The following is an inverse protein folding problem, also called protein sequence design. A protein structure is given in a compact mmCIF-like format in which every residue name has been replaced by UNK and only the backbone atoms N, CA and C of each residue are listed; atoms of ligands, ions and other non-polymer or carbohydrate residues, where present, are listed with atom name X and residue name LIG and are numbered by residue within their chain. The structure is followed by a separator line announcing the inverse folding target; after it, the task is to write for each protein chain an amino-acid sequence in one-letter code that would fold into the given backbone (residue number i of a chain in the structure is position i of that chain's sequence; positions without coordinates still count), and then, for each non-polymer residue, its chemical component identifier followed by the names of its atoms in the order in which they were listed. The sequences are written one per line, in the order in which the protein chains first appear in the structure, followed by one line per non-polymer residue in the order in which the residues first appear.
data_IF_326511331892
#
_entry.id   IF_326511331892
#
_cell.length_a   1.000
_cell.length_b   1.000
_cell.length_c   1.000
_cell.angle_alpha   90.00
_cell.angle_beta   90.00
_cell.angle_gamma   90.00
#
_symmetry.space_group_name_H-M   'P 1'
#
loop_
_entity.id
_entity.type
_entity.pdbx_description
1 polymer ?
#
# COMPACT_ATOMS: atom_id res chain seq x y z
N UNK A 1 -27.04 -31.82 -17.62
CA UNK A 1 -27.34 -31.72 -15.72
C UNK A 1 -26.16 -31.40 -14.98
N UNK A 2 -25.38 -30.77 -15.41
CA UNK A 2 -24.31 -29.69 -15.13
C UNK A 2 -25.15 -28.43 -14.77
N UNK A 3 -25.69 -27.85 -15.44
CA UNK A 3 -26.19 -26.49 -15.03
C UNK A 3 -27.37 -26.67 -14.29
N UNK A 4 -27.87 -27.76 -13.97
CA UNK A 4 -29.15 -27.80 -12.82
C UNK A 4 -28.60 -27.88 -11.55
N UNK A 5 -27.09 -27.93 -11.28
CA UNK A 5 -26.62 -28.29 -9.99
C UNK A 5 -25.77 -26.59 -9.36
N UNK A 6 -25.31 -26.19 -10.74
CA UNK A 6 -25.04 -24.74 -10.84
C UNK A 6 -26.15 -23.81 -10.15
N UNK A 7 -27.12 -24.08 -10.71
CA UNK A 7 -28.64 -22.68 -10.45
C UNK A 7 -28.75 -23.28 -8.47
N UNK A 8 -28.80 -23.96 -8.29
CA UNK A 8 -29.22 -24.50 -6.84
C UNK A 8 -28.09 -23.71 -6.02
N UNK A 9 -26.69 -23.63 -5.81
CA UNK A 9 -25.76 -22.73 -5.42
C UNK A 9 -25.73 -21.49 -5.74
N UNK A 10 -26.00 -21.07 -6.98
CA UNK A 10 -26.46 -19.81 -7.24
C UNK A 10 -27.63 -18.91 -6.80
N UNK A 11 -28.79 -20.14 -6.51
CA UNK A 11 -29.92 -19.52 -5.58
C UNK A 11 -29.06 -18.62 -4.67
N UNK A 12 -28.64 -19.73 -3.62
CA UNK A 12 -28.09 -18.83 -2.36
C UNK A 12 -27.84 -17.52 -2.20
N UNK A 13 -26.71 -17.19 -3.57
CA UNK A 13 -26.27 -15.90 -3.82
C UNK A 13 -27.03 -14.84 -4.39
N UNK A 14 -28.51 -15.24 -4.85
CA UNK A 14 -29.36 -14.56 -5.42
C UNK A 14 -30.25 -14.02 -4.02
N UNK A 15 -30.53 -14.94 -3.39
CA UNK A 15 -31.11 -14.34 -2.20
C UNK A 15 -30.38 -13.53 -1.24
N UNK A 16 -29.48 -13.15 -1.50
CA UNK A 16 -27.92 -12.48 -0.40
C UNK A 16 -27.88 -10.88 -1.38
N UNK A 17 -27.84 -11.19 -2.61
CA UNK A 17 -27.70 -9.91 -3.54
C UNK A 17 -28.37 -9.78 -4.60
N UNK A 18 -29.55 -10.27 -4.83
CA UNK A 18 -30.63 -9.86 -5.49
C UNK A 18 -30.59 -10.12 -7.23
N UNK A 19 -31.63 -9.92 -8.18
CA UNK A 19 -32.24 -10.44 -9.07
C UNK A 19 -30.76 -9.99 -9.81
N UNK A 20 -29.63 -8.70 -9.86
CA UNK A 20 -29.32 -8.73 -10.74
C UNK A 20 -28.18 -9.15 -11.15
N UNK A 21 -27.43 -9.39 -9.50
CA UNK A 21 -26.00 -10.38 -9.25
C UNK A 21 -26.39 -12.01 -9.78
N UNK A 22 -27.80 -11.89 -9.59
CA UNK A 22 -27.75 -13.51 -10.46
C UNK A 22 -27.89 -13.90 -11.49
N UNK A 23 -28.72 -13.16 -12.11
CA UNK A 23 -28.46 -12.48 -13.92
C UNK A 23 -27.00 -12.59 -14.78
N UNK A 24 -26.03 -11.72 -13.82
CA UNK A 24 -24.76 -11.65 -14.36
C UNK A 24 -24.32 -12.71 -14.18
N UNK A 25 -24.57 -13.94 -12.77
CA UNK A 25 -23.80 -14.76 -13.44
C UNK A 25 -24.31 -16.00 -13.59
N UNK A 26 -25.27 -16.16 -14.54
CA UNK A 26 -26.08 -16.68 -15.85
C UNK A 26 -25.28 -16.74 -17.07
N UNK A 27 -24.75 -14.92 -17.24
CA UNK A 27 -24.77 -14.70 -18.71
C UNK A 27 -22.88 -14.72 -18.52
N UNK A 28 -22.34 -16.29 -18.58
CA UNK A 28 -21.12 -16.47 -18.46
C UNK A 28 -20.17 -14.72 -17.97
N UNK A 29 -20.76 -13.80 -17.58
CA UNK A 29 -19.90 -12.72 -17.19
C UNK A 29 -19.48 -12.77 -16.01
N UNK A 30 -17.68 -12.31 -16.10
CA UNK A 30 -17.01 -12.47 -15.12
C UNK A 30 -17.29 -11.52 -14.02
N UNK A 31 -17.78 -11.73 -12.68
CA UNK A 31 -17.64 -11.20 -11.95
C UNK A 31 -16.48 -11.74 -10.10
N UNK A 32 -16.41 -10.28 -9.90
CA UNK A 32 -15.13 -10.25 -9.27
C UNK A 32 -16.23 -9.84 -8.02
N UNK A 33 -16.30 -10.17 -7.12
CA UNK A 33 -16.63 -9.99 -5.88
C UNK A 33 -16.22 -9.87 -4.58
N UNK A 34 -15.99 -8.70 -3.64
CA UNK A 34 -15.34 -8.03 -2.48
C UNK A 34 -16.22 -9.07 -1.25
N UNK A 35 -16.18 -9.91 -0.86
CA UNK A 35 -16.75 -10.40 0.14
C UNK A 35 -16.40 -10.55 1.32
N UNK A 36 -17.08 -9.61 2.69
CA UNK A 36 -16.61 -9.19 3.86
C UNK A 36 -17.14 -10.37 4.87
N UNK A 37 -16.91 -12.17 4.67
CA UNK A 37 -17.79 -12.12 5.75
C UNK A 37 -17.23 -14.41 5.42
N UNK A 38 -16.72 -14.74 6.49
CA UNK A 38 -16.13 -16.40 6.61
C UNK A 38 -17.04 -17.16 5.95
N UNK A 39 -18.20 -16.82 6.13
CA UNK A 39 -19.23 -18.10 5.70
C UNK A 39 -19.44 -18.27 4.26
N UNK A 40 -18.77 -17.42 3.27
CA UNK A 40 -19.10 -17.04 1.85
C UNK A 40 -17.70 -17.77 1.19
N UNK A 41 -16.38 -17.92 1.92
CA UNK A 41 -15.15 -18.81 1.65
C UNK A 41 -15.61 -19.75 1.09
N UNK A 42 -16.29 -20.95 1.86
CA UNK A 42 -16.82 -22.16 1.56
C UNK A 42 -17.17 -22.54 0.00
N UNK A 43 -18.54 -21.61 -0.18
CA UNK A 43 -19.14 -21.35 -1.29
C UNK A 43 -18.28 -21.25 -3.06
N UNK A 44 -17.32 -20.78 -2.31
CA UNK A 44 -16.33 -20.49 -3.29
C UNK A 44 -15.10 -21.12 -3.77
N UNK A 45 -14.51 -21.54 -2.97
CA UNK A 45 -13.69 -22.89 -3.06
C UNK A 45 -13.79 -24.19 -3.66
N UNK A 46 -15.61 -24.29 -3.56
CA UNK A 46 -16.20 -25.18 -4.55
C UNK A 46 -16.19 -24.63 -5.55
N UNK A 47 -16.36 -23.37 -6.64
CA UNK A 47 -16.77 -22.95 -7.68
C UNK A 47 -15.18 -22.73 -8.56
N UNK A 48 -14.34 -22.84 -7.79
CA UNK A 48 -12.85 -22.22 -7.96
C UNK A 48 -11.78 -23.36 -8.12
N UNK A 49 -12.29 -25.07 -7.59
CA UNK A 49 -11.90 -26.63 -8.45
C UNK A 49 -12.51 -26.96 -10.29
N UNK A 50 -13.19 -26.36 -10.85
CA UNK A 50 -13.58 -26.46 -11.75
C UNK A 50 -12.82 -25.46 -12.80
N UNK A 51 -11.95 -25.77 -13.76
CA UNK A 51 -10.60 -25.20 -13.98
C UNK A 51 -10.83 -24.87 -15.22
N UNK A 52 -12.46 -24.23 -15.67
CA UNK A 52 -12.55 -23.31 -16.94
C UNK A 52 -13.45 -22.30 -16.74
N UNK A 53 -13.78 -21.77 -15.53
CA UNK A 53 -14.11 -20.07 -15.19
C UNK A 53 -13.58 -19.66 -13.89
N UNK A 54 -12.92 -18.08 -14.21
CA UNK A 54 -12.07 -17.49 -13.37
C UNK A 54 -13.17 -16.54 -13.18
N UNK A 55 -13.67 -16.77 -11.77
CA UNK A 55 -14.34 -16.26 -10.38
C UNK A 55 -12.75 -15.43 -9.83
N UNK A 56 -12.44 -13.94 -9.90
CA UNK A 56 -11.41 -13.81 -8.81
C UNK A 56 -12.04 -13.13 -7.72
N UNK A 57 -12.18 -13.86 -6.62
CA UNK A 57 -13.23 -13.04 -5.41
C UNK A 57 -12.18 -12.50 -4.40
N UNK A 58 -12.15 -11.20 -4.00
CA UNK A 58 -10.95 -10.47 -3.76
C UNK A 58 -12.51 -10.42 -1.83
N UNK A 59 -11.66 -10.92 -0.81
CA UNK A 59 -12.01 -10.79 0.59
C UNK A 59 -11.29 -9.37 1.21
N UNK A 60 -12.11 -8.73 1.46
CA UNK A 60 -11.97 -7.21 2.41
C UNK A 60 -13.17 -7.87 3.61
N UNK A 61 -12.29 -8.04 4.96
CA UNK A 61 -13.08 -8.26 5.99
C UNK A 61 -13.05 -7.00 6.98
N UNK A 62 -14.26 -6.98 7.44
CA UNK A 62 -13.97 -5.43 8.23
C UNK A 62 -13.61 -5.77 9.57
N UNK A 63 -13.77 -7.24 9.61
CA UNK A 63 -13.59 -7.98 11.41
C UNK A 63 -12.33 -8.80 11.31
N UNK A 64 -11.20 -8.57 12.10
CA UNK A 64 -10.09 -9.08 12.30
C UNK A 64 -10.27 -10.37 12.46
N UNK A 65 -9.87 -11.26 11.48
CA UNK A 65 -9.31 -12.59 11.04
C UNK A 65 -9.68 -13.01 9.65
N UNK A 66 -8.19 -13.33 9.24
CA UNK A 66 -8.02 -14.19 7.91
C UNK A 66 -8.49 -13.22 6.46
N UNK A 67 -7.48 -12.63 6.30
CA UNK A 67 -7.47 -12.21 4.64
C UNK A 67 -6.85 -13.35 3.86
N UNK A 68 -7.43 -14.01 3.13
CA UNK A 68 -7.65 -15.19 2.58
C UNK A 68 -6.65 -14.79 0.82
N UNK A 69 -5.23 -14.52 1.01
CA UNK A 69 -4.93 -14.42 -0.67
C UNK A 69 -5.31 -15.64 -0.96
N UNK A 70 -6.25 -15.79 -2.23
CA UNK A 70 -5.89 -17.12 -3.46
C UNK A 70 -4.36 -16.70 -3.54
N UNK A 71 -3.28 -16.79 -3.07
CA UNK A 71 -2.05 -17.28 -4.08
C UNK A 71 -2.24 -18.43 -5.04
N UNK A 72 -2.52 -18.19 -6.63
CA UNK A 72 -2.39 -19.04 -7.19
C UNK A 72 -0.95 -19.63 -7.39
N UNK A 73 -0.89 -20.84 -6.31
CA UNK A 73 0.56 -21.33 -7.20
C UNK A 73 0.64 -21.69 -8.16
N UNK A 74 1.98 -20.81 -9.05
CA UNK A 74 2.25 -21.03 -9.80
C UNK A 74 2.17 -19.63 -11.10
N UNK A 75 2.24 -18.82 -10.76
CA UNK A 75 1.99 -17.50 -11.99
C UNK A 75 4.10 -17.45 -12.33
N UNK A 76 4.03 -18.21 -13.08
CA UNK A 76 5.28 -18.20 -14.53
C UNK A 76 5.70 -16.59 -13.93
N UNK A 77 5.14 -15.22 -13.96
CA UNK A 77 5.44 -14.36 -13.75
C UNK A 77 5.44 -13.53 -12.80
N UNK A 78 5.79 -14.26 -11.39
CA UNK A 78 6.29 -13.89 -10.41
C UNK A 78 8.09 -14.16 -10.38
N UNK A 79 8.51 -15.03 -11.32
CA UNK A 79 9.98 -14.94 -11.93
C UNK A 79 10.44 -13.63 -12.54
N UNK A 80 9.56 -12.77 -13.58
CA UNK A 80 9.62 -11.80 -13.96
C UNK A 80 9.29 -10.54 -13.28
N UNK A 81 8.60 -10.80 -11.97
CA UNK A 81 8.51 -9.44 -10.56
C UNK A 81 9.50 -9.45 -10.47
N UNK A 82 10.66 -10.18 -10.42
CA UNK A 82 12.21 -9.81 -9.83
C UNK A 82 12.94 -8.78 -10.88
N UNK A 83 12.50 -8.00 -11.54
CA UNK A 83 12.65 -6.48 -12.08
C UNK A 83 12.02 -5.70 -11.94
N UNK A 84 10.90 -5.82 -11.64
CA UNK A 84 10.06 -4.71 -11.13
C UNK A 84 10.65 -4.13 -9.99
N UNK A 85 11.60 -2.92 -10.03
CA UNK A 85 11.62 -2.09 -8.86
C UNK A 85 11.06 -1.75 -7.77
N UNK A 86 11.52 -2.14 -7.13
CA UNK A 86 10.71 -1.44 -5.46
C UNK A 86 10.57 -0.25 -5.41
N UNK A 87 9.88 0.54 -4.19
CA UNK A 87 9.90 1.59 -4.30
C UNK A 87 11.09 1.99 -2.98
N UNK A 88 12.00 0.59 -2.35
CA UNK A 88 13.14 1.38 -1.66
C UNK A 88 14.08 0.17 -2.13
N UNK A 89 15.32 0.28 -1.89
CA UNK A 89 16.51 -0.47 -2.09
C UNK A 89 16.92 -0.81 -1.08
N UNK A 90 17.83 -1.62 -0.22
CA UNK A 90 18.74 -1.85 0.57
C UNK A 90 20.18 -2.55 -0.06
N UNK A 91 21.18 -2.17 0.05
CA UNK A 91 22.37 -2.63 -0.28
C UNK A 91 23.53 -2.50 0.43
N UNK A 92 24.11 -3.99 0.78
CA UNK A 92 25.41 -4.07 1.09
C UNK A 92 26.93 -3.23 0.59
N UNK A 93 27.53 -2.05 0.71
CA UNK A 93 29.03 -1.80 0.04
C UNK A 93 30.03 -2.54 0.87
N UNK A 94 30.89 -2.74 0.31
CA UNK A 94 32.63 -2.94 0.85
C UNK A 94 33.38 -1.43 -0.09
N UNK A 95 33.04 -0.77 0.56
CA UNK A 95 34.00 0.44 0.35
C UNK A 95 35.65 0.28 0.06
N UNK A 96 36.41 1.14 -1.03
CA UNK A 96 37.82 0.88 -0.18
C UNK A 96 37.77 2.15 1.00
N UNK A 97 39.72 1.68 1.74
CA UNK A 97 39.38 2.55 2.44
C UNK A 97 40.27 4.27 1.83
N UNK A 98 39.98 5.51 1.96
CA UNK A 98 40.98 6.01 1.88
C UNK A 98 42.19 6.41 1.82
N UNK A 99 43.48 6.63 0.76
CA UNK A 99 44.96 6.52 0.48
C UNK A 99 45.20 7.53 -0.01
N UNK A 100 46.70 7.59 -0.02
CA UNK A 100 47.31 8.79 -1.19
C UNK A 100 47.48 8.63 -2.15
N UNK A 101 46.87 7.17 -3.00
CA UNK A 101 46.58 7.12 -4.22
C UNK A 101 45.08 7.20 -5.08
N UNK A 102 44.06 6.98 -4.05
CA UNK A 102 42.52 6.77 -3.79
C UNK A 102 41.89 7.91 -2.72
N UNK A 103 42.09 9.32 -3.16
CA UNK A 103 41.50 10.82 -2.40
C UNK A 103 40.09 10.70 -2.95
N UNK A 104 38.93 9.94 -3.53
CA UNK A 104 37.84 10.10 -3.55
C UNK A 104 37.32 10.65 -2.59
N UNK A 105 36.35 11.45 -2.77
CA UNK A 105 35.53 12.02 -1.49
C UNK A 105 34.53 10.38 -1.21
N UNK A 106 34.10 10.57 0.20
CA UNK A 106 32.91 9.52 1.23
C UNK A 106 31.70 9.32 -0.22
N UNK A 107 31.08 10.63 -0.70
CA UNK A 107 29.95 10.70 -1.40
C UNK A 107 30.38 10.22 -2.93
N UNK A 108 31.28 10.31 -3.58
CA UNK A 108 31.92 10.44 -4.72
C UNK A 108 32.09 8.60 -4.49
N UNK A 109 32.28 8.08 -3.51
CA UNK A 109 33.03 6.57 -3.32
C UNK A 109 31.32 5.42 -3.10
N UNK A 110 30.42 6.13 -1.99
CA UNK A 110 29.30 5.54 -2.31
C UNK A 110 28.39 5.44 -3.49
N UNK A 111 28.18 6.72 -4.77
CA UNK A 111 27.81 6.92 -5.81
C UNK A 111 28.34 5.69 -7.14
N UNK A 112 29.55 5.88 -6.94
CA UNK A 112 30.25 4.83 -7.77
C UNK A 112 29.97 3.31 -7.16
N UNK A 113 29.87 2.67 -5.72
CA UNK A 113 29.86 1.59 -5.14
C UNK A 113 28.06 1.35 -5.54
N UNK A 114 27.39 2.00 -6.00
CA UNK A 114 25.97 1.91 -6.00
C UNK A 114 25.31 1.81 -7.28
N UNK A 115 26.68 2.39 -8.34
CA UNK A 115 26.62 2.20 -9.62
C UNK A 115 27.02 0.78 -10.33
N UNK A 116 27.93 0.24 -9.12
CA UNK A 116 28.57 -0.68 -9.71
C UNK A 116 27.07 -1.99 -8.93
N UNK A 117 26.38 -2.00 -8.24
CA UNK A 117 25.57 -2.55 -7.77
C UNK A 117 23.99 -2.42 -8.54
N UNK A 118 24.26 -1.46 -9.78
CA UNK A 118 23.28 -1.55 -10.52
C UNK A 118 21.82 -0.21 -10.38
N UNK A 119 22.59 0.19 -9.71
CA UNK A 119 21.52 1.38 -9.32
C UNK A 119 21.92 2.59 -9.87
N UNK A 120 21.24 2.42 -11.30
CA UNK A 120 21.25 3.60 -12.67
C UNK A 120 20.74 4.70 -12.83
N UNK A 121 19.95 4.68 -11.84
CA UNK A 121 19.38 6.01 -11.61
C UNK A 121 20.00 7.31 -10.48
N UNK A 122 19.67 8.53 -10.94
CA UNK A 122 20.52 9.54 -9.71
C UNK A 122 20.15 9.06 -8.25
N UNK A 123 20.70 9.37 -7.40
CA UNK A 123 20.98 9.01 -6.30
C UNK A 123 21.49 10.89 -5.40
N UNK A 124 20.11 11.43 -4.89
CA UNK A 124 20.04 12.24 -3.88
C UNK A 124 20.63 11.96 -2.46
N UNK A 125 22.14 12.56 -1.92
CA UNK A 125 22.40 12.65 -0.97
C UNK A 125 22.14 13.81 -0.05
N UNK A 126 21.10 13.73 0.84
CA UNK A 126 20.85 15.12 1.71
C UNK A 126 21.52 15.10 2.71
N UNK A 127 22.20 16.41 2.86
CA UNK A 127 22.67 17.02 3.71
C UNK A 127 22.72 16.36 4.69
N UNK A 128 21.29 16.14 5.47
CA UNK A 128 21.57 15.40 7.15
C UNK A 128 22.10 13.97 6.71
N UNK A 129 22.21 13.04 5.79
CA UNK A 129 22.93 12.06 5.27
C UNK A 129 24.56 12.39 5.17
N UNK A 130 24.84 13.53 4.52
CA UNK A 130 26.67 14.03 4.33
C UNK A 130 26.96 14.23 6.00
N UNK A 131 26.23 14.78 6.48
CA UNK A 131 26.75 15.46 7.24
C UNK A 131 27.51 13.76 8.53
N UNK A 132 26.78 12.79 8.40
CA UNK A 132 27.27 11.76 8.78
C UNK A 132 28.01 10.09 8.39
N UNK A 133 28.42 10.62 7.34
CA UNK A 133 29.28 9.54 6.36
C UNK A 133 30.54 9.28 7.27
N UNK A 134 31.19 10.37 7.23
CA UNK A 134 32.48 10.03 7.79
C UNK A 134 32.63 9.75 9.01
N UNK A 135 31.94 10.12 9.81
CA UNK A 135 31.88 9.79 11.26
C UNK A 135 31.52 8.00 11.32
N UNK A 136 30.15 7.33 10.72
CA UNK A 136 29.91 6.67 10.44
C UNK A 136 30.91 5.51 9.79
N UNK A 137 31.43 5.64 7.92
CA UNK A 137 31.96 5.00 7.41
C UNK A 137 33.64 4.88 8.13
N UNK A 138 34.05 5.69 8.78
CA UNK A 138 35.66 5.48 9.61
C UNK A 138 34.82 4.20 11.11
N UNK A 139 33.91 4.19 12.00
CA UNK A 139 33.59 3.42 12.60
C UNK A 139 32.90 2.01 11.97
N UNK A 140 32.39 2.00 10.95
CA UNK A 140 32.23 0.62 10.00
C UNK A 140 33.32 0.17 9.37
N UNK A 141 34.32 0.55 9.15
CA UNK A 141 35.35 0.14 8.61
C UNK A 141 35.23 0.19 6.96
N UNK A 142 34.85 0.92 6.85
CA UNK A 142 34.18 1.00 5.27
C UNK A 142 33.53 0.18 4.77
N UNK A 143 32.28 -0.97 5.87
CA UNK A 143 31.44 -1.82 5.14
C UNK A 143 30.34 -1.03 5.88
N UNK A 144 29.25 -0.97 4.94
CA UNK A 144 28.24 0.07 5.07
C UNK A 144 27.18 -1.10 4.84
N UNK A 145 25.58 -0.60 5.30
CA UNK A 145 24.28 -0.73 4.21
C UNK A 145 23.75 0.13 3.58
N UNK A 146 23.71 0.83 3.25
CA UNK A 146 22.48 1.99 2.65
C UNK A 146 21.27 1.99 2.05
N UNK A 147 20.64 2.59 2.62
CA UNK A 147 18.85 2.47 2.42
C UNK A 147 18.89 3.85 1.21
N UNK A 148 17.89 3.15 0.15
CA UNK A 148 17.72 3.97 -0.89
C UNK A 148 15.92 4.02 -0.90
N UNK A 149 15.47 5.31 -0.80
CA UNK A 149 13.57 5.13 -1.21
C UNK A 149 13.47 5.94 -2.10
N UNK A 150 12.66 5.44 -3.05
CA UNK A 150 12.39 6.44 -4.27
C UNK A 150 11.14 7.53 -4.09
N UNK A 151 11.50 8.75 -4.60
CA UNK A 151 10.97 10.03 -4.49
C UNK A 151 10.10 10.69 -5.62
N UNK A 152 9.87 9.23 -6.72
CA UNK A 152 8.81 9.84 -7.62
C UNK A 152 9.78 10.15 -8.62
N UNK A 153 11.31 10.52 -8.19
CA UNK A 153 11.93 11.19 -9.80
C UNK A 153 13.37 10.55 -9.63
N UNK A 154 13.69 10.26 -8.73
CA UNK A 154 15.60 9.85 -7.78
C UNK A 154 15.27 8.88 -6.54
N UNK A 155 16.46 8.22 -6.41
CA UNK A 155 16.82 8.18 -5.08
C UNK A 155 16.85 8.87 -4.40
N UNK A 156 16.66 8.27 -2.86
CA UNK A 156 17.29 9.77 -1.77
C UNK A 156 18.03 8.23 -0.47
N UNK A 157 18.89 8.80 -0.99
CA UNK A 157 20.05 8.11 0.41
C UNK A 157 19.02 8.53 1.95
N UNK A 158 18.47 7.68 2.47
CA UNK A 158 17.45 7.54 3.45
C UNK A 158 18.30 7.35 4.94
N UNK A 159 19.03 6.15 4.86
CA UNK A 159 19.29 5.97 6.18
C UNK A 159 21.33 5.18 5.58
N UNK A 160 21.67 4.78 6.44
CA UNK A 160 22.94 4.17 6.67
C UNK A 160 23.47 3.58 7.94
N UNK A 161 23.82 1.90 7.49
CA UNK A 161 24.12 1.11 9.21
C UNK A 161 25.51 0.94 8.91
N UNK A 162 26.12 0.26 9.71
CA UNK A 162 27.41 -0.32 9.70
C UNK A 162 27.29 -2.05 9.76
N UNK A 163 28.09 -2.56 8.61
CA UNK A 163 27.81 -3.66 8.27
C UNK A 163 26.64 -3.85 7.21
N UNK A 164 26.76 -5.43 7.07
CA UNK A 164 25.66 -6.41 6.51
C UNK A 164 24.40 -6.28 6.56
N UNK A 165 23.11 -5.29 7.21
CA UNK A 165 21.72 -5.25 6.89
C UNK A 165 20.78 -5.26 6.07
N UNK A 166 21.70 -5.78 4.70
CA UNK A 166 20.80 -5.90 3.35
C UNK A 166 19.57 -6.72 3.40
N UNK A 167 19.25 -7.68 4.17
CA UNK A 167 18.57 -8.90 4.01
C UNK A 167 16.91 -7.98 5.25
N UNK A 168 17.58 -7.05 5.74
CA UNK A 168 16.27 -6.45 6.87
C UNK A 168 15.86 -5.48 6.25
N UNK A 169 14.97 -5.65 5.37
CA UNK A 169 14.65 -4.45 4.11
C UNK A 169 13.05 -4.64 4.19
N UNK A 170 12.01 -3.66 4.84
CA UNK A 170 10.48 -3.66 5.11
C UNK A 170 10.31 -2.56 4.55
N UNK A 171 8.77 -2.63 4.12
CA UNK A 171 7.72 -2.10 3.84
C UNK A 171 7.09 -2.34 4.53
N UNK A 172 5.62 -1.49 4.25
CA UNK A 172 4.29 -0.96 5.00
C UNK A 172 2.65 -0.80 3.77
N UNK A 173 2.00 -1.68 3.80
CA UNK A 173 1.00 -1.29 2.89
C UNK A 173 -0.07 -1.33 3.49
N UNK A 174 -1.28 -0.14 3.53
CA UNK A 174 -2.02 0.82 4.44
C UNK A 174 -3.43 0.71 3.65
N UNK A 175 -4.06 -0.25 4.22
CA UNK A 175 -5.42 0.24 3.48
C UNK A 175 -6.35 1.25 4.89
N UNK A 176 -6.01 2.43 3.78
CA UNK A 176 -7.14 3.61 4.33
C UNK A 176 -8.60 3.57 4.30
N UNK A 177 -9.07 3.09 5.14
CA UNK A 177 -10.73 2.60 5.26
C UNK A 177 -11.19 4.29 6.00
N UNK A 178 -12.58 4.11 5.70
CA UNK A 178 -13.40 5.13 6.64
C UNK A 178 -13.36 4.99 7.74
N UNK A 179 -13.63 3.52 8.10
CA UNK A 179 -14.12 2.88 9.55
C UNK A 179 -13.36 2.69 9.91
N UNK A 180 -12.51 1.10 9.27
CA UNK A 180 -11.11 0.63 9.44
C UNK A 180 -10.19 0.86 8.58
N UNK A 181 -8.60 1.30 9.83
CA UNK A 181 -7.45 1.24 9.10
C UNK A 181 -6.73 -0.05 8.79
N UNK A 182 -6.33 -0.54 7.70
CA UNK A 182 -5.31 -1.66 7.96
C UNK A 182 -3.87 -2.01 7.98
N UNK A 183 -3.00 -2.00 8.51
CA UNK A 183 -1.61 -1.98 7.84
C UNK A 183 -0.86 -3.58 7.98
N UNK A 184 0.25 -3.48 6.69
CA UNK A 184 0.50 -4.94 6.44
C UNK A 184 2.06 -4.22 6.42
N UNK A 185 2.66 -5.43 7.12
CA UNK A 185 4.69 -5.17 7.23
C UNK A 185 4.83 -6.50 6.56
N UNK A 186 6.15 -5.83 5.60
CA UNK A 186 6.05 -6.86 4.30
C UNK A 186 7.65 -6.92 4.03
N UNK A 187 7.90 -8.34 3.94
CA UNK A 187 9.65 -8.23 3.95
C UNK A 187 9.85 -8.25 2.34
N UNK A 188 10.75 -7.06 2.07
CA UNK A 188 10.74 -6.28 0.63
C UNK A 188 11.30 -7.19 -0.53
N UNK A 189 11.91 -8.26 0.28
CA UNK A 189 13.15 -8.83 -0.65
C UNK A 189 12.69 -10.51 -1.18
N UNK A 190 11.40 -10.95 0.16
CA UNK A 190 10.55 -11.80 -0.21
C UNK A 190 9.53 -11.56 -1.06
N UNK A 191 8.70 -10.48 -0.44
CA UNK A 191 7.61 -10.11 -0.51
C UNK A 191 6.33 -10.66 0.36
N UNK A 192 6.84 -11.57 0.96
CA UNK A 192 6.28 -12.04 2.35
C UNK A 192 5.70 -11.24 3.34
N UNK A 193 4.05 -11.12 3.71
CA UNK A 193 3.82 -10.36 4.50
C UNK A 193 4.45 -10.91 5.75
N UNK A 194 4.93 -10.31 7.35
CA UNK A 194 5.02 -10.69 7.98
C UNK A 194 4.22 -10.57 9.04
N UNK A 195 3.26 -9.62 8.79
CA UNK A 195 1.98 -9.25 9.85
C UNK A 195 1.02 -8.25 9.26
N UNK A 196 0.28 -8.55 9.72
CA UNK A 196 -1.12 -7.51 9.53
C UNK A 196 -1.93 -7.13 11.05
N UNK A 197 -2.08 -5.75 10.99
CA UNK A 197 -2.82 -5.53 12.00
C UNK A 197 -3.54 -4.31 11.62
N UNK A 198 -4.69 -4.51 12.58
CA UNK A 198 -6.30 -2.98 12.18
C UNK A 198 -6.55 -2.58 13.02
N UNK A 199 -7.09 -1.29 13.05
CA UNK A 199 -7.73 -0.66 14.20
C UNK A 199 -9.26 0.15 13.11
N UNK A 200 -9.84 0.85 14.45
CA UNK A 200 -10.95 1.54 14.05
C UNK A 200 -10.34 3.12 13.72
N UNK A 201 -10.55 3.91 12.56
CA UNK A 201 -10.05 4.59 12.12
C UNK A 201 -10.97 5.85 12.94
N UNK A 202 -9.58 6.43 13.72
CA UNK A 202 -9.85 7.69 15.16
C UNK A 202 -11.15 8.67 14.88
N UNK A 203 -10.99 9.20 13.34
CA UNK A 203 -11.97 10.14 12.81
C UNK A 203 -13.71 9.59 13.27
N UNK A 204 -13.73 8.66 13.60
CA UNK A 204 -15.11 7.68 13.41
C UNK A 204 -15.22 8.70 14.75
N UNK A 205 -14.99 9.79 15.80
CA UNK A 205 -15.30 10.52 16.76
C UNK A 205 -16.02 11.63 16.03
N UNK A 206 -15.95 12.02 15.07
CA UNK A 206 -16.32 13.34 14.26
C UNK A 206 -17.38 12.84 13.29
N UNK A 207 -18.00 11.74 13.50
CA UNK A 207 -18.65 11.31 12.61
C UNK A 207 -18.65 9.94 11.81
N UNK A 208 -19.55 8.97 11.81
CA UNK A 208 -19.52 7.29 11.42
C UNK A 208 -19.58 7.66 9.79
N UNK A 209 -19.74 8.42 9.21
CA UNK A 209 -19.68 8.39 8.05
C UNK A 209 -18.94 9.40 7.29
N UNK A 210 -18.43 9.61 6.06
CA UNK A 210 -17.66 10.59 5.20
C UNK A 210 -18.28 12.02 5.53
N UNK A 211 -19.05 12.41 5.04
CA UNK A 211 -19.48 13.30 4.65
C UNK A 211 -20.02 14.83 6.04
N UNK A 212 -20.06 13.80 7.28
CA UNK A 212 -20.05 14.60 8.71
C UNK A 212 -18.68 14.51 8.92
N UNK A 213 -18.03 13.58 8.69
CA UNK A 213 -16.57 14.47 9.04
C UNK A 213 -16.10 15.57 7.95
N UNK A 214 -16.56 15.30 6.69
CA UNK A 214 -16.14 16.99 5.75
C UNK A 214 -16.79 17.85 6.34
N UNK A 215 -17.92 18.01 6.73
CA UNK A 215 -18.91 18.96 7.33
C UNK A 215 -18.19 19.22 8.35
N UNK A 216 -17.52 18.36 9.86
CA UNK A 216 -16.82 19.13 11.16
C UNK A 216 -15.89 19.59 10.72
N UNK A 217 -14.95 19.63 9.81
CA UNK A 217 -13.70 20.46 9.16
C UNK A 217 -14.17 21.48 8.46
N UNK A 218 -15.02 21.67 7.67
CA UNK A 218 -15.42 22.89 6.69
C UNK A 218 -15.04 24.22 7.07
N UNK A 219 -14.25 24.95 6.29
CA UNK A 219 -13.80 26.23 6.27
C UNK A 219 -12.67 26.38 7.82
N UNK A 220 -12.33 25.23 8.57
CA UNK A 220 -11.43 25.11 9.73
C UNK A 220 -10.63 24.57 9.17
N UNK A 221 -9.49 25.45 9.66
CA UNK A 221 -7.64 24.47 9.16
C UNK A 221 -7.45 23.57 10.73
N UNK A 222 -7.86 24.64 11.87
CA UNK A 222 -7.80 23.67 13.19
C UNK A 222 -8.34 22.14 13.20
N UNK A 223 -9.56 22.29 12.85
CA UNK A 223 -10.42 21.15 12.73
C UNK A 223 -9.73 19.94 11.67
N UNK A 224 -9.78 20.36 10.77
CA UNK A 224 -8.79 19.26 9.15
C UNK A 224 -7.09 18.90 9.73
N UNK A 225 -6.85 20.10 10.47
CA UNK A 225 -6.09 19.48 11.23
C UNK A 225 -5.79 17.96 12.56
N UNK A 226 -6.92 18.22 13.09
CA UNK A 226 -7.87 17.48 14.08
C UNK A 226 -7.75 16.04 13.32
N UNK A 227 -8.45 15.87 12.57
CA UNK A 227 -8.42 14.88 10.99
C UNK A 227 -7.52 14.36 10.81
N UNK A 228 -6.62 15.28 10.41
CA UNK A 228 -5.33 14.50 9.73
C UNK A 228 -4.35 13.87 10.72
N UNK A 229 -4.58 14.59 12.02
CA UNK A 229 -3.77 13.47 12.78
C UNK A 229 -4.30 12.75 13.29
N UNK A 230 -5.82 12.42 13.76
CA UNK A 230 -6.27 11.59 13.76
C UNK A 230 -5.97 10.28 12.88
N UNK A 231 -6.16 10.41 11.54
CA UNK A 231 -5.58 9.89 10.14
C UNK A 231 -4.25 8.95 10.73
N UNK A 232 -3.23 10.04 11.15
CA UNK A 232 -1.90 9.42 11.16
C UNK A 232 -1.65 8.64 12.20
N UNK A 233 -2.43 8.75 13.48
CA UNK A 233 -2.31 8.11 14.71
C UNK A 233 -3.07 6.58 14.28
N UNK A 234 -4.14 6.38 13.54
CA UNK A 234 -4.58 5.38 13.61
C UNK A 234 -3.48 4.66 12.75
N UNK A 235 -2.97 4.63 11.62
CA UNK A 235 -1.80 4.19 10.90
C UNK A 235 -0.42 3.65 11.77
N UNK A 236 -0.44 4.71 13.01
CA UNK A 236 0.57 4.22 14.17
C UNK A 236 0.28 3.53 14.86
N UNK A 237 -1.11 3.55 15.44
CA UNK A 237 -1.76 2.37 16.52
C UNK A 237 -1.30 0.97 16.01
N UNK A 238 -1.70 0.67 14.37
CA UNK A 238 -1.27 -0.31 13.83
C UNK A 238 0.60 -0.70 13.19
N UNK A 239 0.79 0.26 13.17
CA UNK A 239 2.88 0.14 13.48
C UNK A 239 2.91 -0.56 14.94
N UNK A 240 2.31 0.22 15.84
CA UNK A 240 2.77 0.15 17.48
C UNK A 240 2.16 -1.58 17.60
N UNK A 241 1.32 -1.78 17.06
CA UNK A 241 0.48 -3.39 16.97
C UNK A 241 1.36 -4.47 16.51
N UNK A 242 1.84 -4.10 15.28
CA UNK A 242 2.41 -4.74 14.64
C UNK A 242 4.35 -5.44 15.31
N UNK A 243 4.52 -4.07 15.89
CA UNK A 243 5.84 -3.97 16.28
C UNK A 243 6.10 -5.08 17.51
N UNK A 244 4.54 -5.37 18.36
CA UNK A 244 4.94 -5.96 19.23
C UNK A 244 5.73 -7.79 19.25
N UNK A 245 5.18 -8.20 17.93
CA UNK A 245 5.44 -8.97 17.08
C UNK A 245 6.71 -9.08 16.18
N UNK A 246 6.94 -7.93 15.61
CA UNK A 246 8.13 -7.48 14.28
C UNK A 246 8.13 -6.18 14.69
N UNK A 247 8.94 -5.44 15.80
CA UNK A 247 10.04 -4.34 16.11
C UNK A 247 10.64 -3.89 14.82
N UNK A 248 10.17 -3.43 13.66
CA UNK A 248 10.82 -3.33 13.08
C UNK A 248 9.97 -2.60 12.05
N UNK A 249 8.62 -1.56 12.33
CA UNK A 249 7.91 -0.59 11.51
C UNK A 249 8.33 0.69 10.97
N UNK A 250 9.08 0.87 11.80
CA UNK A 250 9.74 2.00 12.09
C UNK A 250 11.10 2.04 11.02
N UNK A 251 11.69 0.75 11.09
CA UNK A 251 12.25 0.61 10.09
C UNK A 251 12.29 0.40 8.65
N UNK A 252 11.18 0.27 7.70
CA UNK A 252 10.75 0.90 6.77
C UNK A 252 10.64 1.93 6.05
N UNK A 253 11.57 1.63 4.88
CA UNK A 253 12.03 2.34 3.91
C UNK A 253 11.02 3.10 3.30
N UNK A 254 9.74 2.62 2.94
CA UNK A 254 8.88 2.76 1.67
C UNK A 254 7.10 2.74 3.00
N UNK A 255 6.03 3.42 2.14
CA UNK A 255 4.87 3.07 2.63
C UNK A 255 4.08 3.28 1.30
N UNK A 256 3.05 2.28 1.25
CA UNK A 256 1.83 2.94 0.26
C UNK A 256 0.92 2.86 0.91
N UNK A 257 0.00 3.75 0.19
CA UNK A 257 -1.70 4.01 1.37
C UNK A 257 -2.61 3.82 0.25
N UNK A 258 -3.72 3.12 0.70
CA UNK A 258 -4.70 2.80 -0.38
C UNK A 258 -5.60 3.28 0.12
N UNK A 259 -6.70 3.92 -0.31
CA UNK A 259 -7.51 4.37 -0.04
C UNK A 259 -8.72 5.41 -0.78
N UNK A 260 -10.26 5.71 -0.22
CA UNK A 260 -11.09 6.45 -0.93
C UNK A 260 -10.71 7.84 -1.18
N UNK A 261 -10.98 9.10 -1.88
CA UNK A 261 -10.36 10.52 -2.21
C UNK A 261 -10.24 11.10 -0.72
N UNK A 262 -11.91 10.88 -0.08
CA UNK A 262 -11.79 11.70 1.37
C UNK A 262 -10.50 11.10 2.17
N UNK A 263 -10.15 10.04 1.97
CA UNK A 263 -9.55 9.48 3.24
C UNK A 263 -7.61 9.82 2.50
N UNK A 264 -7.67 10.10 1.68
CA UNK A 264 -6.21 10.19 1.00
C UNK A 264 -6.22 12.00 1.34
N UNK A 265 -7.48 12.44 0.84
CA UNK A 265 -7.47 14.55 1.33
C UNK A 265 -7.01 14.69 2.93
N UNK A 266 -7.85 13.59 4.04
CA UNK A 266 -7.18 13.94 5.37
C UNK A 266 -5.96 13.47 5.82
N UNK A 267 -5.66 12.52 5.20
CA UNK A 267 -4.06 11.86 5.49
C UNK A 267 -3.16 13.48 5.46
N UNK A 268 -3.34 13.92 4.12
CA UNK A 268 -2.23 15.21 3.45
C UNK A 268 -3.07 16.36 4.09
N UNK A 269 -3.97 16.42 4.90
CA UNK A 269 -4.52 17.56 5.39
C UNK A 269 -5.20 18.90 4.30
N UNK A 270 -6.02 17.94 3.22
CA UNK A 270 -6.43 18.57 2.05
C UNK A 270 -7.81 18.46 2.37
N UNK A 271 -8.65 19.84 2.13
CA UNK A 271 -10.04 20.22 2.59
C UNK A 271 -10.43 19.17 1.23
N UNK A 272 -11.81 18.54 1.68
CA UNK A 272 -12.48 17.88 0.61
C UNK A 272 -14.14 18.17 0.71
N UNK A 273 -14.18 19.46 1.00
CA UNK A 273 -15.77 20.39 0.43
C UNK A 273 -15.97 19.46 -1.12
N UNK A 274 -15.65 19.91 -1.74
CA UNK A 274 -15.49 19.93 -3.04
C UNK A 274 -16.52 18.76 -3.37
N UNK A 275 -16.53 17.62 -2.61
CA UNK A 275 -17.35 16.69 -2.92
C UNK A 275 -19.04 16.94 -3.09
N UNK A 276 -18.99 18.08 -2.58
CA UNK A 276 -20.50 18.52 -1.83
C UNK A 276 -21.18 19.66 -3.42
N UNK A 277 -20.44 20.50 -3.83
CA UNK A 277 -20.63 21.37 -5.30
C UNK A 277 -19.89 21.03 -6.70
N UNK A 278 -20.74 21.46 -7.22
CA UNK A 278 -20.19 21.45 -9.23
C UNK A 278 -19.08 22.50 -9.27
N UNK A 279 -17.96 22.23 -9.76
CA UNK A 279 -17.55 20.63 -10.75
C UNK A 279 -17.64 19.72 -9.81
N UNK A 280 -17.50 19.47 -8.59
CA UNK A 280 -17.06 18.09 -7.74
C UNK A 280 -15.78 17.65 -8.13
N UNK A 281 -14.84 18.92 -8.32
CA UNK A 281 -13.36 18.87 -8.29
C UNK A 281 -12.48 18.47 -7.53
N UNK A 282 -11.81 17.86 -7.29
CA UNK A 282 -10.77 17.29 -6.26
C UNK A 282 -9.74 17.96 -5.88
N UNK A 283 -9.31 18.27 -5.06
CA UNK A 283 -8.12 19.10 -4.74
C UNK A 283 -7.02 18.66 -5.42
N UNK A 284 -6.43 16.92 -4.84
CA UNK A 284 -5.37 16.44 -5.01
C UNK A 284 -6.07 14.72 -5.89
N UNK A 285 -5.87 14.99 -7.09
CA UNK A 285 -6.13 13.15 -7.74
C UNK A 285 -5.26 12.22 -8.07
N UNK A 286 -3.34 12.93 -7.94
CA UNK A 286 -2.32 12.01 -7.85
C UNK A 286 -1.20 12.67 -7.19
N UNK A 287 -1.44 12.73 -5.46
CA UNK A 287 -0.19 13.00 -4.67
C UNK A 287 0.68 12.20 -4.80
N UNK A 288 0.77 10.91 -5.34
CA UNK A 288 2.05 10.18 -5.67
C UNK A 288 3.13 10.17 -4.17
N UNK A 289 4.14 10.39 -4.29
CA UNK A 289 5.20 10.51 -3.35
C UNK A 289 5.31 11.63 -2.15
N UNK A 290 5.19 11.31 -1.23
CA UNK A 290 5.50 12.44 -0.05
C UNK A 290 6.36 11.69 0.81
N UNK A 291 7.09 12.53 1.86
CA UNK A 291 8.07 12.46 2.64
C UNK A 291 7.55 12.06 3.65
N UNK A 292 7.84 10.99 4.48
CA UNK A 292 6.83 10.47 5.30
C UNK A 292 6.61 11.32 6.38
N UNK A 293 7.92 12.18 6.83
CA UNK A 293 8.16 13.39 7.89
C UNK A 293 7.56 14.23 7.70
N UNK A 294 6.51 14.67 6.62
CA UNK A 294 5.98 15.75 6.00
C UNK A 294 4.65 15.35 6.37
N UNK A 295 4.52 13.61 6.47
CA UNK A 295 2.58 13.53 7.13
C UNK A 295 2.77 12.98 8.36
N UNK A 296 4.17 13.79 8.95
CA UNK A 296 4.21 12.78 10.83
C UNK A 296 4.35 11.93 11.09
N UNK A 297 4.51 10.36 10.02
CA UNK A 297 4.73 9.24 9.80
C UNK A 297 6.07 8.51 9.95
N UNK A 298 6.06 7.88 11.06
CA UNK A 298 7.41 7.82 11.75
C UNK A 298 8.69 7.28 11.03
N UNK A 299 8.78 6.74 9.86
CA UNK A 299 9.78 6.22 9.55
C UNK A 299 10.68 7.01 8.24
N UNK A 300 12.14 6.81 7.37
CA UNK A 300 12.63 7.15 6.96
C UNK A 300 12.90 7.88 5.45
N UNK A 301 11.68 7.36 4.87
CA UNK A 301 11.28 6.99 3.62
C UNK A 301 10.40 7.92 3.06
N UNK A 302 9.68 7.48 2.29
CA UNK A 302 8.73 7.91 1.22
C UNK A 302 7.39 7.25 1.61
N UNK A 303 6.09 7.69 1.86
CA UNK A 303 4.37 7.51 1.55
C UNK A 303 4.19 7.68 -0.06
N UNK A 304 3.75 6.36 -0.94
CA UNK A 304 3.32 6.97 -1.85
C UNK A 304 1.74 6.46 -1.74
N UNK A 305 0.99 7.63 -1.83
CA UNK A 305 -0.38 7.62 -1.99
C UNK A 305 -1.00 7.53 -3.63
N UNK A 306 -1.99 6.18 -3.70
CA UNK A 306 -2.24 6.00 -4.85
C UNK A 306 -3.23 7.27 -5.06
N UNK A 307 -3.14 7.40 -6.87
CA UNK A 307 -4.29 8.25 -7.16
C UNK A 307 -5.41 7.90 -7.13
N UNK A 308 -6.36 8.86 -7.41
CA UNK A 308 -7.88 8.61 -7.44
C UNK A 308 -8.01 9.13 -9.30
N UNK A 309 -9.56 8.66 -9.18
CA UNK A 309 -10.19 9.52 -10.95
C UNK A 309 -10.83 10.39 -10.36
N UNK A 310 -11.96 10.01 -9.07
CA UNK A 310 -12.41 11.61 -8.98
C UNK A 310 -12.98 10.98 -7.27
N UNK A 311 -14.07 11.78 -7.04
CA UNK A 311 -14.35 12.09 -5.34
C UNK A 311 -15.01 10.39 -4.93
N UNK A 312 -15.70 9.53 -5.97
CA UNK A 312 -16.26 8.24 -5.63
C UNK A 312 -15.38 7.13 -6.42
N UNK A 313 -13.83 7.26 -7.06
CA UNK A 313 -12.95 6.61 -7.33
C UNK A 313 -11.85 6.51 -6.95
N UNK A 314 -11.82 6.32 -5.79
CA UNK A 314 -10.39 6.00 -5.06
C UNK A 314 -8.83 5.24 -4.94
N UNK A 315 -7.85 5.41 -3.98
CA UNK A 315 -6.70 4.78 -4.55
C UNK A 315 -6.76 3.21 -4.46
N UNK A 316 -8.07 2.87 -3.34
CA UNK A 316 -8.80 1.69 -2.72
C UNK A 316 -9.31 0.74 -4.15
N UNK A 317 -10.16 1.26 -5.00
CA UNK A 317 -10.30 0.67 -5.96
C UNK A 317 -9.44 0.91 -7.21
N UNK A 318 -8.59 1.93 -7.18
CA UNK A 318 -7.79 1.70 -8.12
C UNK A 318 -6.52 0.51 -7.76
N UNK A 319 -6.52 0.41 -6.75
CA UNK A 319 -5.42 -0.84 -6.16
C UNK A 319 -6.00 -1.79 -6.60
N UNK A 320 -6.94 -1.82 -6.28
CA UNK A 320 -7.92 -3.49 -6.24
C UNK A 320 -7.63 -3.77 -7.70
N UNK A 321 -8.08 -2.80 -8.92
CA UNK A 321 -7.77 -2.83 -10.33
C UNK A 321 -6.73 -3.53 -10.72
N UNK A 322 -5.55 -3.19 -10.21
CA UNK A 322 -4.19 -3.23 -10.59
C UNK A 322 -3.99 -4.77 -10.13
N UNK A 323 -4.82 -4.89 -8.99
CA UNK A 323 -4.07 -6.57 -8.26
C UNK A 323 -4.62 -7.69 -9.53
N UNK A 324 -6.13 -7.02 -9.47
CA UNK A 324 -7.07 -8.39 -9.97
C UNK A 324 -6.30 -8.25 -11.45
N UNK A 325 -5.47 -7.60 -12.02
CA UNK A 325 -5.29 -7.43 -13.68
C UNK A 325 -6.52 -7.13 -14.45
N UNK A 326 -7.80 -6.55 -14.09
CA UNK A 326 -8.96 -6.68 -14.84
C UNK A 326 -9.01 -5.37 -16.00
N UNK A 327 -8.18 -4.76 -15.86
CA UNK A 327 -7.66 -4.16 -17.01
C UNK A 327 -7.05 -4.74 -18.05
N UNK A 328 -6.01 -6.16 -17.81
CA UNK A 328 -5.48 -6.75 -19.23
C UNK A 328 -6.60 -7.97 -19.41
N UNK A 329 -7.67 -7.99 -19.11
CA UNK A 329 -8.85 -9.17 -18.95
C UNK A 329 -9.57 -8.48 -20.31
N UNK A 330 -9.72 -9.31 -21.36
CA UNK A 330 -10.99 -9.41 -22.61
C UNK A 330 -12.44 -9.87 -21.58
N UNK A 331 -13.30 -8.90 -22.53
CA UNK A 331 -14.51 -8.93 -21.96
C UNK A 331 -15.33 -7.83 -20.91
N UNK A 332 -16.17 -8.04 -20.94
CA UNK A 332 -16.54 -6.90 -19.35
C UNK A 332 -16.48 -7.87 -17.91
N UNK A 333 -15.99 -6.97 -17.32
CA UNK A 333 -15.69 -7.46 -16.13
C UNK A 333 -16.47 -6.28 -14.96
N UNK A 334 -16.32 -6.83 -13.72
CA UNK A 334 -17.36 -6.04 -13.16
C UNK A 334 -16.51 -6.27 -11.38
N UNK A 335 -16.10 -5.07 -10.72
CA UNK A 335 -15.44 -4.74 -9.50
C UNK A 335 -15.86 -4.26 -8.72
N UNK A 336 -16.22 -4.92 -7.34
CA UNK A 336 -17.49 -4.61 -6.43
C UNK A 336 -15.92 -4.45 -5.23
N UNK A 337 -16.61 -3.57 -4.91
CA UNK A 337 -15.91 -2.80 -3.80
C UNK A 337 -16.85 -2.27 -2.66
N UNK A 338 -16.98 -3.56 -1.54
CA UNK A 338 -18.18 -3.79 -0.31
C UNK A 338 -17.64 -3.38 1.02
N UNK A 339 -17.72 -2.29 1.15
CA UNK A 339 -16.99 -1.94 2.60
C UNK A 339 -18.27 -1.08 3.28
N UNK A 340 -17.83 0.16 4.07
CA UNK A 340 -19.12 0.91 5.14
C UNK A 340 -19.77 2.01 3.93
N UNK A 341 -19.32 2.19 2.50
CA UNK A 341 -19.30 2.62 1.50
C UNK A 341 -20.00 1.52 0.26
N UNK A 342 -20.45 1.09 -0.53
CA UNK A 342 -20.19 0.52 -2.15
C UNK A 342 -20.19 1.00 -3.07
N UNK A 343 -19.07 0.50 -3.62
CA UNK A 343 -18.26 0.92 -4.95
C UNK A 343 -18.67 0.10 -5.79
#
# INVERSE_FOLDING_TARGET
MKAKAEIEDTKNLYDYWGERLYRSVLDDSRIIINLASKEYSKCIEKYLSDKDKYITVTFCEQSGDDLLFLQNKKCKNCREMNTMRGLSRKLYLDLSVPNEEDQRSDQQRILEALSAEGVKEEVHIPVRMLRQLYPLLDRAGWKITVSLSWNGEKWELVDIESGDTARQHYGLAVDLGSTTVVVRLLDCNSGEILGEESCFNKQIQWGTDILSRIFFCKDDRKKLEEIRLATVESIIECMDKLDVKHPVSRKCLSMVVAGNTTMIHFLLGIDAFCVFYTPHAVHADRPGFQPAKDLDIPLNGYVYCYPAKSNYLGGDIISGMIETELYKKDGISVFFDIGTNGE
#
